data_IF_005657569213
#
_entry.id   IF_005657569213
#
_cell.length_a   1.000
_cell.length_b   1.000
_cell.length_c   1.000
_cell.angle_alpha   90.00
_cell.angle_beta   90.00
_cell.angle_gamma   90.00
#
_symmetry.space_group_name_H-M   'P 1'
#
loop_
_entity.id
_entity.type
_entity.pdbx_description
1 polymer ?
#
# COMPACT_ATOMS: atom_id res chain seq x y z
N UNK A 1 -31.84 -14.47 -11.41
CA UNK A 1 -31.00 -15.16 -10.68
C UNK A 1 -29.54 -13.18 -10.60
N UNK A 2 -29.76 -12.62 -11.44
CA UNK A 2 -29.19 -11.00 -11.49
C UNK A 2 -29.38 -10.36 -10.38
N UNK A 3 -30.81 -10.33 -9.92
CA UNK A 3 -30.92 -9.54 -8.44
C UNK A 3 -30.11 -9.86 -7.85
N UNK A 4 -30.44 -10.90 -7.23
CA UNK A 4 -29.94 -11.58 -5.51
C UNK A 4 -28.09 -10.99 -6.08
N UNK A 5 -27.45 -10.97 -6.80
CA UNK A 5 -26.15 -11.17 -7.17
C UNK A 5 -25.78 -9.89 -6.91
N UNK A 6 -26.66 -8.47 -7.19
CA UNK A 6 -25.99 -7.33 -7.06
C UNK A 6 -26.81 -7.05 -5.50
N UNK A 7 -27.37 -7.30 -4.85
CA UNK A 7 -27.46 -6.77 -3.84
C UNK A 7 -26.60 -7.54 -2.67
N UNK A 8 -26.36 -8.90 -2.92
CA UNK A 8 -24.77 -9.45 -2.53
C UNK A 8 -23.64 -8.59 -2.61
N UNK A 9 -23.68 -7.87 -3.43
CA UNK A 9 -22.15 -7.05 -4.32
C UNK A 9 -22.52 -5.52 -3.49
N UNK A 10 -23.25 -5.04 -3.26
CA UNK A 10 -23.75 -3.77 -2.42
C UNK A 10 -23.83 -3.95 -0.80
N UNK A 11 -24.07 -5.02 -0.15
CA UNK A 11 -23.72 -5.51 1.02
C UNK A 11 -22.46 -5.63 1.38
N UNK A 12 -21.75 -6.19 0.50
CA UNK A 12 -20.23 -6.42 1.14
C UNK A 12 -19.76 -5.36 0.78
N UNK A 13 -19.68 -4.49 -0.52
CA UNK A 13 -18.97 -3.41 -0.74
C UNK A 13 -19.50 -2.29 0.57
N UNK A 14 -20.52 -2.72 1.18
CA UNK A 14 -20.93 -1.25 3.04
C UNK A 14 -20.33 -2.34 3.69
N UNK A 15 -19.91 -3.68 3.80
CA UNK A 15 -18.98 -4.01 4.57
C UNK A 15 -17.56 -3.66 4.50
N UNK A 16 -17.09 -3.56 3.34
CA UNK A 16 -15.60 -3.29 3.34
C UNK A 16 -15.12 -1.56 3.43
N UNK A 17 -16.22 -0.76 3.08
CA UNK A 17 -16.51 0.46 3.49
C UNK A 17 -16.46 1.19 5.02
N UNK A 18 -17.61 0.49 6.11
CA UNK A 18 -17.83 0.29 6.64
C UNK A 18 -16.65 0.18 7.70
N UNK A 19 -15.77 -1.20 7.48
CA UNK A 19 -14.48 -1.47 8.20
C UNK A 19 -13.62 -0.52 8.05
N UNK A 20 -13.11 -0.22 6.65
CA UNK A 20 -12.40 0.85 6.44
C UNK A 20 -12.43 2.42 7.23
N UNK A 21 -13.36 2.47 7.42
CA UNK A 21 -14.42 3.93 8.48
C UNK A 21 -13.84 3.97 9.44
N UNK A 22 -14.72 2.52 10.27
CA UNK A 22 -14.50 2.10 11.28
C UNK A 22 -13.12 2.03 11.76
N UNK A 23 -11.86 1.36 10.88
CA UNK A 23 -10.56 1.63 11.19
C UNK A 23 -10.20 2.95 11.60
N UNK A 24 -10.18 3.81 10.40
CA UNK A 24 -10.04 5.32 10.30
C UNK A 24 -10.23 6.40 11.09
N UNK A 25 -11.31 6.22 11.55
CA UNK A 25 -12.65 6.98 12.43
C UNK A 25 -11.55 6.73 14.28
N UNK A 26 -11.34 4.88 14.23
CA UNK A 26 -10.17 4.80 15.64
C UNK A 26 -9.27 5.53 15.62
N UNK A 27 -8.59 5.76 14.41
CA UNK A 27 -6.70 6.29 14.36
C UNK A 27 -7.49 7.95 14.79
N UNK A 28 -8.28 8.14 14.19
CA UNK A 28 -8.56 10.18 14.17
C UNK A 28 -8.86 10.30 15.60
N UNK A 29 -9.49 9.62 15.93
CA UNK A 29 -10.23 9.58 17.40
C UNK A 29 -9.24 9.41 18.87
N UNK A 30 -8.06 8.44 18.56
CA UNK A 30 -6.88 8.11 19.04
C UNK A 30 -5.28 9.00 18.72
N UNK A 31 -5.58 9.88 17.75
CA UNK A 31 -4.43 10.70 17.15
C UNK A 31 -5.28 12.13 16.91
N UNK A 32 -5.14 13.04 18.29
CA UNK A 32 -5.82 14.27 18.44
C UNK A 32 -5.37 15.31 16.97
N UNK A 33 -4.48 14.83 16.04
CA UNK A 33 -3.85 15.73 15.72
C UNK A 33 -4.04 14.55 13.78
N UNK A 34 -4.15 15.16 12.56
CA UNK A 34 -4.29 14.08 11.15
C UNK A 34 -2.76 13.91 10.99
N UNK A 35 -2.66 12.62 11.10
CA UNK A 35 -1.35 12.46 10.56
C UNK A 35 -0.71 12.50 9.07
N UNK A 36 -1.70 13.32 8.17
CA UNK A 36 -1.15 13.43 7.41
C UNK A 36 -1.86 15.29 6.83
N UNK A 37 -0.80 16.03 6.64
CA UNK A 37 -0.95 17.55 6.20
C UNK A 37 -0.85 17.14 4.57
N UNK A 38 -2.05 16.75 3.75
CA UNK A 38 -2.25 17.27 2.58
C UNK A 38 -2.10 18.53 2.44
N UNK A 39 -1.35 19.01 1.02
CA UNK A 39 -0.92 20.14 0.49
C UNK A 39 -2.91 20.35 -0.01
N UNK A 40 -3.32 21.55 0.48
CA UNK A 40 -4.69 22.01 -0.52
C UNK A 40 -4.30 23.78 -0.11
N UNK A 41 -4.56 24.21 -1.05
CA UNK A 41 -4.33 25.59 -1.72
C UNK A 41 -5.27 26.21 -0.67
N UNK A 42 -5.15 26.12 0.71
CA UNK A 42 -6.00 27.38 1.65
C UNK A 42 -5.28 28.79 1.61
N UNK A 43 -6.09 29.80 1.79
CA UNK A 43 -5.61 31.04 1.81
C UNK A 43 -4.65 31.50 2.95
N UNK A 44 -3.48 31.17 3.23
CA UNK A 44 -2.63 31.34 3.93
C UNK A 44 -2.26 32.72 4.59
N UNK A 45 -2.45 34.18 3.63
CA UNK A 45 -2.33 34.98 4.44
C UNK A 45 -2.52 36.27 2.86
N UNK A 46 -2.73 37.64 3.91
CA UNK A 46 -3.11 38.87 3.00
C UNK A 46 -1.19 39.03 3.08
N UNK A 47 -0.82 39.16 1.98
CA UNK A 47 0.31 40.00 1.93
C UNK A 47 0.14 41.50 1.20
N UNK A 48 0.75 42.27 1.81
CA UNK A 48 0.71 43.68 0.83
C UNK A 48 1.31 43.27 -0.48
N UNK A 49 0.88 44.07 -1.07
CA UNK A 49 1.30 43.66 -2.94
C UNK A 49 2.56 44.96 -3.29
N UNK A 50 3.80 44.10 -4.07
CA UNK A 50 4.41 45.02 -4.43
C UNK A 50 4.73 45.78 -5.81
N UNK A 51 5.06 46.44 -6.10
CA UNK A 51 4.94 46.88 -7.77
C UNK A 51 5.65 45.87 -8.10
N UNK A 52 5.44 45.78 -9.31
CA UNK A 52 5.98 44.96 -10.52
C UNK A 52 5.47 43.26 -10.50
N UNK A 53 4.37 43.07 -9.14
CA UNK A 53 4.11 41.62 -9.26
C UNK A 53 2.65 41.75 -10.38
N UNK A 54 2.51 40.33 -10.26
CA UNK A 54 0.97 39.95 -11.18
C UNK A 54 -0.11 40.39 -10.37
N UNK A 55 -1.16 41.54 -10.90
CA UNK A 55 -2.35 42.07 -10.17
C UNK A 55 -3.35 40.75 -10.11
N UNK A 56 -3.40 39.58 -10.89
CA UNK A 56 -4.11 38.22 -10.75
C UNK A 56 -4.29 38.03 -9.54
N UNK A 57 -3.67 37.98 -8.60
CA UNK A 57 -3.77 37.48 -7.27
C UNK A 57 -4.21 38.86 -6.03
N UNK A 58 -4.56 40.12 -6.54
CA UNK A 58 -5.46 41.04 -5.97
C UNK A 58 -6.59 40.66 -5.29
N UNK A 59 -6.39 40.86 -3.90
CA UNK A 59 -7.75 40.83 -3.40
C UNK A 59 -8.51 42.34 -3.76
N UNK A 60 -9.23 42.68 -4.56
CA UNK A 60 -10.23 43.23 -5.05
C UNK A 60 -11.02 43.67 -3.95
N UNK A 61 -11.98 42.76 -2.83
CA UNK A 61 -12.78 42.83 -2.07
C UNK A 61 -12.22 43.49 -0.92
N UNK A 62 -10.97 43.06 -0.29
CA UNK A 62 -10.12 43.46 0.28
C UNK A 62 -9.83 45.02 0.18
N UNK A 63 -9.13 45.35 -0.91
CA UNK A 63 -9.37 46.29 -1.46
C UNK A 63 -10.36 47.89 -1.46
N UNK A 64 -11.55 47.17 -1.46
CA UNK A 64 -12.67 48.41 -1.43
C UNK A 64 -13.18 48.74 -0.08
N UNK A 65 -12.22 47.82 0.53
CA UNK A 65 -12.49 48.21 2.40
C UNK A 65 -11.49 49.02 3.22
N UNK A 66 -10.46 48.73 2.68
CA UNK A 66 -9.12 49.06 3.47
C UNK A 66 -8.33 50.18 2.44
N UNK A 67 -8.61 50.08 1.23
CA UNK A 67 -8.04 50.95 0.52
C UNK A 67 -6.57 51.01 0.27
N UNK A 68 -6.14 49.43 0.58
CA UNK A 68 -4.47 48.63 0.28
C UNK A 68 -4.63 47.89 -0.57
N UNK A 69 -3.74 47.57 -1.57
CA UNK A 69 -3.25 46.48 -2.31
C UNK A 69 -3.34 45.30 -1.12
N UNK A 70 -4.04 44.55 -1.34
CA UNK A 70 -3.30 42.99 -0.72
C UNK A 70 -3.31 42.22 -1.71
N UNK A 71 -2.78 41.10 -1.94
CA UNK A 71 -2.15 39.79 -2.71
C UNK A 71 -2.55 38.73 -1.72
N UNK A 72 -3.49 38.07 -2.19
CA UNK A 72 -3.61 36.45 -1.90
C UNK A 72 -2.73 35.95 -1.91
N UNK A 73 -1.75 35.10 -0.85
CA UNK A 73 -0.59 34.26 -0.74
C UNK A 73 -1.53 33.03 -0.50
N UNK A 74 -1.24 32.24 -1.45
CA UNK A 74 -1.91 30.69 -1.64
C UNK A 74 -0.50 30.05 -0.96
N UNK A 75 -0.76 29.25 -0.33
CA UNK A 75 0.35 28.38 0.01
C UNK A 75 0.14 26.62 -0.90
N UNK A 76 0.56 26.49 -1.85
CA UNK A 76 0.58 25.35 -2.62
C UNK A 76 0.29 24.33 -1.83
N UNK A 77 -1.07 23.72 -2.13
CA UNK A 77 -1.15 22.02 -1.46
C UNK A 77 -1.17 21.40 -2.56
N UNK A 78 -0.14 20.95 -2.48
CA UNK A 78 0.19 19.77 -3.57
C UNK A 78 -0.68 18.66 -2.83
N UNK A 79 -2.00 18.16 -3.39
CA UNK A 79 -2.23 16.70 -2.84
C UNK A 79 -1.46 15.70 -2.84
N UNK A 80 -0.73 15.19 -2.34
CA UNK A 80 -0.65 13.42 -2.15
C UNK A 80 -0.88 13.08 -3.13
N UNK A 81 -0.02 12.39 -4.08
CA UNK A 81 -0.49 11.13 -4.87
C UNK A 81 0.06 9.85 -4.44
N UNK A 82 -0.76 8.53 -3.95
CA UNK A 82 -0.66 7.59 -3.80
C UNK A 82 -1.02 6.78 -4.44
N UNK A 83 -0.43 5.86 -4.75
CA UNK A 83 -0.54 4.18 -5.12
C UNK A 83 -0.15 3.36 -4.29
N UNK A 84 -1.51 2.45 -3.86
CA UNK A 84 -1.19 1.05 -3.58
C UNK A 84 -0.89 -0.20 -4.43
N UNK A 85 0.22 -1.14 -4.06
CA UNK A 85 0.26 -1.60 -5.14
C UNK A 85 -0.10 -3.15 -4.10
N UNK A 86 -0.98 -3.89 -5.17
CA UNK A 86 -1.40 -5.01 -4.47
C UNK A 86 -0.75 -6.52 -5.00
N UNK A 87 -0.10 -7.23 -4.74
CA UNK A 87 0.14 -8.42 -4.87
C UNK A 87 -0.83 -9.17 -4.44
N UNK A 88 -1.55 -10.01 -5.76
CA UNK A 88 -2.57 -10.81 -6.07
C UNK A 88 -1.59 -12.36 -6.35
N UNK A 89 -0.64 -12.35 -6.23
CA UNK A 89 0.00 -13.83 -6.53
C UNK A 89 -0.94 -14.86 -5.51
N UNK A 90 -0.41 -16.03 -5.80
CA UNK A 90 -0.88 -17.11 -5.33
C UNK A 90 -0.86 -17.27 -3.81
N UNK A 91 0.62 -17.52 -3.92
CA UNK A 91 1.15 -17.23 -2.44
C UNK A 91 0.11 -16.00 -1.33
N UNK A 92 -0.38 -15.56 -1.92
CA UNK A 92 -1.12 -14.46 -1.06
C UNK A 92 -2.06 -15.08 -0.43
N UNK A 93 -2.49 -15.82 -0.99
CA UNK A 93 -3.87 -16.89 -0.50
C UNK A 93 -3.50 -17.65 0.76
N UNK A 94 -2.36 -17.95 1.06
CA UNK A 94 -1.81 -18.59 2.26
C UNK A 94 -2.15 -17.46 3.41
N UNK A 95 -2.69 -18.46 4.79
CA UNK A 95 -2.82 -19.70 4.83
C UNK A 95 -4.44 -20.14 3.92
N UNK A 96 -4.99 -20.85 4.05
CA UNK A 96 -6.30 -21.52 3.28
C UNK A 96 -7.06 -21.12 4.18
N UNK A 97 -6.87 -21.54 5.51
CA UNK A 97 -7.94 -21.39 6.62
C UNK A 97 -7.87 -20.10 7.41
N UNK A 98 -9.06 -19.50 7.56
CA UNK A 98 -8.97 -17.96 8.37
C UNK A 98 -8.67 -16.79 7.65
N UNK A 99 -7.60 -15.70 8.14
CA UNK A 99 -7.00 -14.56 7.68
C UNK A 99 -6.13 -14.99 6.65
N UNK A 100 -6.15 -14.21 5.08
CA UNK A 100 -4.93 -14.91 4.64
C UNK A 100 -4.48 -13.24 4.05
N UNK A 101 -3.08 -13.58 3.46
CA UNK A 101 -2.30 -12.64 3.35
C UNK A 101 -2.94 -11.90 1.97
N UNK A 102 -3.85 -12.09 1.66
CA UNK A 102 -4.56 -11.16 0.54
C UNK A 102 -6.01 -10.25 0.88
N UNK A 103 -6.06 -10.84 1.82
CA UNK A 103 -6.83 -10.68 2.53
C UNK A 103 -6.97 -9.38 3.49
N UNK A 104 -5.90 -9.85 4.33
CA UNK A 104 -5.32 -8.64 4.72
C UNK A 104 -4.66 -7.39 4.65
N UNK A 105 -4.23 -7.68 3.40
CA UNK A 105 -3.95 -6.39 2.82
C UNK A 105 -4.72 -5.87 1.91
N UNK A 106 -6.20 -6.50 1.27
CA UNK A 106 -7.67 -5.79 1.21
C UNK A 106 -7.87 -5.07 1.91
N UNK A 107 -8.26 -5.58 3.17
CA UNK A 107 -8.49 -4.65 4.24
C UNK A 107 -7.82 -3.52 4.85
N UNK A 108 -6.29 -3.60 4.84
CA UNK A 108 -5.31 -2.46 4.83
C UNK A 108 -5.91 -1.22 3.87
N UNK A 109 -5.63 -1.93 2.60
CA UNK A 109 -5.30 -0.98 1.86
C UNK A 109 -7.14 -0.25 1.14
N UNK A 110 -7.46 -0.80 1.88
CA UNK A 110 -9.10 -0.25 1.73
C UNK A 110 -9.74 0.77 3.13
N UNK A 111 -8.74 0.56 4.23
CA UNK A 111 -8.48 1.51 4.83
C UNK A 111 -7.46 2.91 4.76
N UNK A 112 -6.63 2.44 3.43
CA UNK A 112 -5.78 3.66 3.54
C UNK A 112 -6.63 4.60 2.67
N UNK A 113 -7.05 4.05 1.61
CA UNK A 113 -7.83 4.88 0.54
C UNK A 113 -9.16 5.48 1.11
N UNK A 114 -9.48 5.43 1.82
CA UNK A 114 -10.92 5.65 2.88
C UNK A 114 -10.00 6.95 3.43
N UNK A 115 -9.12 6.72 4.33
CA UNK A 115 -7.83 7.83 4.75
C UNK A 115 -7.52 8.93 3.81
N UNK A 116 -7.06 8.70 2.84
CA UNK A 116 -6.68 9.43 1.62
C UNK A 116 -7.99 10.32 0.91
N UNK A 117 -8.62 9.51 0.89
CA UNK A 117 -10.25 10.32 0.20
C UNK A 117 -10.72 11.07 1.35
N UNK A 118 -10.31 10.99 3.13
CA UNK A 118 -10.49 12.26 3.79
C UNK A 118 -9.72 13.17 3.92
N UNK A 119 -8.84 12.76 3.31
CA UNK A 119 -7.82 14.15 3.80
C UNK A 119 -7.20 14.65 2.05
N UNK A 120 -8.26 14.40 1.21
CA UNK A 120 -8.61 15.07 -0.16
C UNK A 120 -7.19 14.81 -1.07
N UNK A 121 -6.19 13.68 -0.72
CA UNK A 121 -5.58 13.53 -1.27
C UNK A 121 -5.99 12.18 -2.79
N UNK A 122 -5.46 12.40 -3.27
CA UNK A 122 -5.43 11.60 -5.10
C UNK A 122 -4.15 10.09 -4.08
N UNK A 123 -5.43 9.00 -4.92
CA UNK A 123 -5.06 7.64 -4.86
C UNK A 123 -5.80 6.91 -6.01
N UNK A 124 -4.63 5.77 -6.10
CA UNK A 124 -4.96 5.13 -7.07
C UNK A 124 -4.32 3.45 -6.77
N UNK A 125 -4.83 2.34 -7.65
CA UNK A 125 -4.86 0.83 -7.00
C UNK A 125 -3.64 0.16 -7.94
N UNK A 126 -2.77 -0.47 -7.64
CA UNK A 126 -2.52 -1.11 -8.97
C UNK A 126 -2.23 -2.61 -8.34
N UNK A 127 -2.30 -3.94 -9.33
CA UNK A 127 -2.58 -4.93 -8.81
C UNK A 127 -2.08 -6.26 -9.60
N UNK A 128 -1.29 -7.01 -9.11
CA UNK A 128 0.12 -7.89 -10.04
C UNK A 128 0.14 -9.17 -9.76
N UNK A 129 0.42 -10.01 -10.06
CA UNK A 129 0.82 -11.25 -9.83
C UNK A 129 2.32 -11.20 -10.84
N UNK A 130 2.45 -11.95 -12.12
CA UNK A 130 3.29 -12.31 -13.15
C UNK A 130 3.71 -10.75 -13.78
N UNK A 131 2.49 -9.86 -13.52
CA UNK A 131 2.97 -8.73 -14.47
C UNK A 131 1.60 -8.47 -13.80
N UNK A 132 1.73 -6.60 -14.26
CA UNK A 132 0.57 -5.44 -14.07
C UNK A 132 -0.98 -6.22 -14.32
N UNK A 133 -2.18 -6.62 -13.91
CA UNK A 133 -3.24 -6.90 -13.76
C UNK A 133 -4.43 -5.37 -14.09
N UNK A 134 -3.73 -5.03 -13.16
CA UNK A 134 -4.11 -3.65 -13.69
C UNK A 134 -4.17 -2.45 -12.63
N UNK A 135 -3.59 -1.00 -13.96
CA UNK A 135 -3.33 -0.05 -12.69
C UNK A 135 -4.00 1.25 -13.08
N UNK A 136 -4.71 1.90 -12.04
CA UNK A 136 -5.74 3.25 -12.12
C UNK A 136 -5.11 3.79 -12.04
N UNK A 137 -5.67 5.18 -12.70
CA UNK A 137 -5.86 6.65 -12.43
C UNK A 137 -5.57 7.05 -11.11
N UNK A 138 -4.95 7.64 -10.69
CA UNK A 138 -5.05 8.55 -9.26
C UNK A 138 -6.21 9.64 -9.46
N UNK A 139 -7.46 9.65 -8.40
CA UNK A 139 -7.85 10.37 -8.32
C UNK A 139 -8.51 10.47 -6.80
N UNK A 140 -9.26 11.64 -6.55
CA UNK A 140 -9.70 11.86 -4.75
C UNK A 140 -11.26 12.09 -4.66
N UNK A 141 -11.87 11.57 -5.76
CA UNK A 141 -13.62 11.56 -5.81
C UNK A 141 -13.94 10.16 -5.16
N UNK A 142 -14.74 10.31 -4.28
CA UNK A 142 -15.90 9.70 -4.05
C UNK A 142 -16.04 8.13 -4.85
N UNK A 143 -16.81 8.87 -6.37
CA UNK A 143 -17.08 7.61 -7.06
C UNK A 143 -15.75 6.64 -7.45
N UNK A 144 -14.77 7.40 -6.91
CA UNK A 144 -13.34 6.99 -7.72
C UNK A 144 -13.12 5.58 -6.39
N UNK A 145 -13.06 5.54 -5.10
CA UNK A 145 -13.47 5.09 -4.34
C UNK A 145 -14.44 4.20 -4.42
N UNK A 146 -15.56 3.73 -5.05
CA UNK A 146 -16.44 2.71 -4.99
C UNK A 146 -15.85 1.96 -5.84
N UNK A 147 -15.14 2.45 -7.12
CA UNK A 147 -14.98 1.96 -8.49
C UNK A 147 -14.13 0.70 -7.52
N UNK A 148 -12.43 1.09 -6.88
CA UNK A 148 -11.55 0.58 -6.32
C UNK A 148 -11.93 -0.47 -5.42
N UNK A 149 -13.04 -0.44 -4.55
CA UNK A 149 -13.48 -1.19 -3.63
C UNK A 149 -14.16 -2.15 -4.39
N UNK A 150 -14.99 -1.73 -5.29
CA UNK A 150 -15.55 -2.88 -6.42
C UNK A 150 -14.63 -3.91 -7.02
N UNK A 151 -12.96 -3.37 -7.44
CA UNK A 151 -11.67 -4.20 -7.46
C UNK A 151 -11.48 -5.09 -6.86
N UNK A 152 -10.61 -4.60 -5.37
CA UNK A 152 -10.81 -5.18 -4.45
C UNK A 152 -11.89 -6.54 -3.83
N UNK A 153 -12.56 -6.20 -4.27
CA UNK A 153 -13.71 -7.15 -3.44
C UNK A 153 -13.81 -8.26 -4.91
N UNK A 154 -13.65 -7.92 -5.76
CA UNK A 154 -13.77 -8.92 -6.80
C UNK A 154 -12.40 -9.68 -6.60
N UNK A 155 -11.35 -9.34 -6.42
CA UNK A 155 -9.86 -9.82 -5.80
C UNK A 155 -10.52 -11.21 -4.64
N UNK A 156 -11.19 -10.35 -3.93
CA UNK A 156 -11.50 -11.09 -2.38
C UNK A 156 -12.30 -12.42 -3.21
N UNK A 157 -13.59 -12.29 -4.03
CA UNK A 157 -14.16 -13.23 -4.32
C UNK A 157 -13.34 -14.41 -5.11
N UNK A 158 -13.10 -13.76 -5.72
CA UNK A 158 -11.88 -14.68 -6.76
C UNK A 158 -10.74 -14.18 -6.87
N UNK A 159 -10.28 -14.79 -6.21
CA UNK A 159 -8.57 -14.96 -5.87
C UNK A 159 -8.40 -15.73 -7.01
N UNK A 160 -6.51 -15.27 -7.03
CA UNK A 160 -5.78 -15.74 -8.80
C UNK A 160 -5.41 -17.43 -7.62
N UNK A 161 -5.25 -18.48 -8.79
CA UNK A 161 -4.65 -19.65 -8.07
C UNK A 161 -3.30 -20.37 -9.35
N UNK A 162 -2.51 -20.30 -9.23
CA UNK A 162 -1.35 -20.92 -10.10
C UNK A 162 -0.91 -19.77 -11.15
N UNK A 163 -0.92 -18.66 -10.28
CA UNK A 163 0.13 -17.43 -10.67
C UNK A 163 1.32 -17.41 -9.78
N UNK A 164 2.54 -17.17 -11.20
CA UNK A 164 3.83 -17.05 -10.21
C UNK A 164 3.98 -15.66 -9.67
N UNK A 165 4.48 -15.03 -8.85
CA UNK A 165 5.26 -13.67 -9.06
C UNK A 165 6.51 -13.19 -9.60
N UNK A 166 6.42 -11.77 -10.09
CA UNK A 166 7.47 -11.19 -11.26
C UNK A 166 7.45 -9.93 -10.34
N UNK A 167 7.85 -9.54 -9.11
CA UNK A 167 7.76 -8.81 -8.48
C UNK A 167 9.05 -7.15 -8.61
N UNK A 168 10.20 -7.86 -9.56
CA UNK A 168 10.86 -6.85 -10.29
C UNK A 168 10.71 -5.91 -11.11
N UNK A 169 9.96 -6.77 -12.38
CA UNK A 169 9.30 -6.22 -13.47
C UNK A 169 8.35 -5.78 -13.21
N UNK A 170 7.50 -6.00 -12.01
CA UNK A 170 6.28 -5.15 -11.92
C UNK A 170 6.77 -3.73 -11.27
N UNK A 171 7.68 -3.73 -10.35
CA UNK A 171 7.93 -2.85 -9.45
C UNK A 171 9.16 -1.56 -10.85
N UNK A 172 9.50 -2.22 -11.65
CA UNK A 172 10.11 -1.33 -13.10
C UNK A 172 9.06 -0.71 -13.80
N UNK A 173 8.17 -1.23 -14.10
CA UNK A 173 7.02 -0.68 -14.75
C UNK A 173 5.65 -0.11 -14.22
N UNK A 174 5.89 -0.29 -12.40
CA UNK A 174 4.96 0.90 -11.81
C UNK A 174 6.04 2.19 -11.55
N UNK A 175 7.14 2.04 -11.39
CA UNK A 175 8.45 3.16 -11.33
C UNK A 175 8.31 4.06 -12.68
N UNK A 176 7.71 3.24 -13.23
CA UNK A 176 7.72 4.02 -15.33
C UNK A 176 5.97 4.82 -15.79
N UNK A 177 5.46 4.12 -15.22
CA UNK A 177 4.09 4.75 -14.94
C UNK A 177 3.13 5.19 -14.09
N UNK A 178 4.04 5.54 -13.00
CA UNK A 178 3.46 6.38 -11.77
C UNK A 178 4.07 7.45 -12.24
N UNK A 179 3.23 8.42 -11.46
CA UNK A 179 3.35 10.16 -11.55
C UNK A 179 4.68 10.00 -10.78
N UNK A 180 5.82 10.75 -10.85
CA UNK A 180 6.82 11.41 -10.24
C UNK A 180 6.93 12.34 -9.01
N UNK A 181 7.34 11.97 -7.41
CA UNK A 181 7.27 12.03 -6.33
C UNK A 181 5.80 11.67 -5.74
N UNK A 182 5.31 10.14 -5.80
CA UNK A 182 3.69 9.67 -5.34
C UNK A 182 4.82 9.04 -3.75
N UNK A 183 3.91 9.00 -3.48
CA UNK A 183 3.75 7.96 -2.31
C UNK A 183 3.40 6.69 -2.66
N UNK A 184 4.50 5.36 -2.89
CA UNK A 184 4.25 4.13 -3.78
C UNK A 184 4.14 3.31 -2.38
N UNK A 185 2.94 2.40 -2.05
CA UNK A 185 2.97 1.96 -0.68
C UNK A 185 2.50 0.27 -1.16
N UNK A 186 3.55 -0.78 -1.11
CA UNK A 186 3.30 -1.81 -1.61
C UNK A 186 2.95 -3.09 -0.45
N UNK A 187 2.04 -3.92 -1.14
CA UNK A 187 1.62 -5.09 -0.05
C UNK A 187 2.28 -6.26 -0.67
N UNK A 188 2.94 -6.77 -0.27
CA UNK A 188 3.98 -8.37 -1.03
C UNK A 188 4.21 -9.09 0.38
N UNK A 189 4.47 -10.19 -0.18
CA UNK A 189 5.18 -11.06 0.79
C UNK A 189 6.75 -10.85 0.50
N UNK A 190 7.06 -10.46 -0.42
CA UNK A 190 8.34 -10.08 -0.97
C UNK A 190 9.36 -11.68 -1.40
N UNK A 191 8.14 -12.47 -1.52
CA UNK A 191 8.64 -13.77 -2.06
C UNK A 191 8.90 -13.90 -3.18
N UNK A 192 9.86 -14.79 -4.12
CA UNK A 192 9.60 -15.14 -5.33
C UNK A 192 10.10 -16.72 -5.09
N UNK A 193 9.75 -17.54 -5.67
CA UNK A 193 10.33 -18.57 -6.41
C UNK A 193 11.91 -19.29 -6.60
N UNK A 194 12.53 -20.00 -6.21
CA UNK A 194 13.95 -19.86 -6.38
C UNK A 194 14.84 -18.73 -6.38
N UNK A 195 14.82 -17.52 -5.33
CA UNK A 195 15.30 -16.67 -5.14
C UNK A 195 16.66 -17.29 -4.76
N UNK A 196 17.33 -16.95 -6.18
CA UNK A 196 18.69 -16.74 -6.63
C UNK A 196 19.01 -15.33 -6.55
N UNK A 197 20.94 -14.76 -6.42
CA UNK A 197 21.07 -13.67 -5.96
C UNK A 197 21.38 -13.17 -7.11
N UNK A 198 20.61 -13.40 -8.53
CA UNK A 198 19.66 -12.71 -10.09
C UNK A 198 18.64 -12.42 -9.51
N UNK A 199 17.48 -12.85 -9.03
CA UNK A 199 16.64 -12.38 -8.68
C UNK A 199 16.50 -11.33 -7.84
N UNK A 200 17.24 -11.45 -6.85
CA UNK A 200 17.49 -10.55 -5.48
C UNK A 200 18.02 -9.02 -6.27
N UNK A 201 19.13 -9.53 -6.81
CA UNK A 201 20.11 -8.36 -7.50
C UNK A 201 18.72 -7.23 -8.91
N UNK A 202 17.61 -8.00 -9.28
CA UNK A 202 16.84 -7.51 -9.87
C UNK A 202 15.49 -6.70 -9.32
N UNK A 203 15.30 -7.44 -7.98
CA UNK A 203 14.78 -7.01 -6.89
C UNK A 203 14.91 -5.59 -6.44
N UNK A 204 16.52 -5.76 -6.13
CA UNK A 204 16.95 -3.72 -5.78
C UNK A 204 17.44 -2.86 -6.96
N UNK A 205 17.00 -3.74 -7.91
CA UNK A 205 17.45 -2.79 -9.17
C UNK A 205 16.08 -2.00 -9.35
N UNK A 206 15.01 -2.88 -9.15
CA UNK A 206 13.61 -2.13 -9.13
C UNK A 206 13.16 -1.02 -8.07
N UNK A 207 13.83 -1.73 -6.95
CA UNK A 207 13.49 -0.73 -5.69
C UNK A 207 14.46 0.41 -5.74
N UNK A 208 15.43 0.58 -6.38
CA UNK A 208 16.39 1.59 -7.26
C UNK A 208 16.20 2.74 -7.86
N UNK A 209 14.66 2.05 -9.46
CA UNK A 209 14.35 2.76 -10.01
C UNK A 209 12.96 3.29 -9.68
N UNK A 210 12.74 2.75 -8.52
CA UNK A 210 11.48 4.02 -7.85
C UNK A 210 11.74 5.26 -7.12
N UNK A 211 13.17 4.68 -6.84
CA UNK A 211 14.04 6.01 -5.67
C UNK A 211 14.41 6.92 -6.78
N UNK A 212 14.53 6.07 -7.70
CA UNK A 212 15.53 7.33 -8.70
C UNK A 212 14.81 8.37 -9.24
N UNK A 213 12.91 7.72 -9.47
CA UNK A 213 11.99 8.78 -10.09
C UNK A 213 11.62 10.06 -8.70
N UNK A 214 11.88 9.52 -7.40
CA UNK A 214 12.00 10.53 -6.16
C UNK A 214 10.46 9.95 -5.73
N UNK A 215 10.32 8.62 -5.64
CA UNK A 215 9.17 8.14 -5.00
C UNK A 215 9.26 8.11 -3.73
N UNK A 216 8.26 8.20 -2.60
CA UNK A 216 8.38 8.18 -1.27
C UNK A 216 7.69 6.40 -1.54
N UNK A 217 8.59 5.36 -0.70
CA UNK A 217 8.29 4.14 -1.13
C UNK A 217 8.01 2.80 0.50
N UNK A 218 6.98 2.62 0.78
CA UNK A 218 6.97 2.08 1.69
C UNK A 218 6.56 0.80 1.33
N UNK A 219 7.00 -0.06 1.78
CA UNK A 219 6.57 -1.31 1.94
C UNK A 219 6.51 -2.55 2.89
N UNK A 220 4.73 -2.98 2.81
CA UNK A 220 4.71 -3.69 4.03
C UNK A 220 4.27 -5.25 3.72
N UNK A 221 5.77 -5.82 4.25
CA UNK A 221 6.32 -7.03 3.89
C UNK A 221 5.31 -8.36 5.05
N UNK A 222 3.94 -8.70 3.71
CA UNK A 222 3.02 -9.32 4.28
C UNK A 222 2.84 -10.78 4.44
N UNK A 223 2.96 -11.61 6.11
CA UNK A 223 3.70 -12.77 6.25
C UNK A 223 2.38 -13.20 7.15
N UNK A 224 2.38 -14.53 7.29
CA UNK A 224 2.19 -15.82 8.37
C UNK A 224 3.53 -15.72 9.42
N UNK A 225 3.52 -15.24 10.42
CA UNK A 225 3.84 -15.56 11.58
C UNK A 225 4.67 -16.98 12.06
N UNK A 226 3.26 -17.38 12.33
CA UNK A 226 3.57 -18.66 12.76
C UNK A 226 4.22 -19.96 11.90
N UNK A 227 3.60 -20.11 10.40
CA UNK A 227 3.82 -20.99 9.66
C UNK A 227 4.93 -20.37 8.82
N UNK A 228 5.30 -19.47 8.22
CA UNK A 228 5.98 -18.80 7.46
C UNK A 228 7.56 -18.24 8.26
N UNK A 229 7.34 -17.92 8.98
CA UNK A 229 8.39 -17.43 9.85
C UNK A 229 8.95 -18.23 11.07
N UNK A 230 8.35 -18.57 11.87
CA UNK A 230 8.50 -20.00 13.00
C UNK A 230 8.69 -20.99 12.46
N UNK A 231 8.10 -21.42 10.75
CA UNK A 231 7.61 -22.92 10.48
C UNK A 231 7.56 -23.93 11.69
N UNK A 232 6.52 -23.13 12.28
CA UNK A 232 5.62 -24.06 13.25
C UNK A 232 4.35 -25.21 12.60
N UNK A 233 5.15 -25.91 12.24
CA UNK A 233 4.37 -27.44 11.88
C UNK A 233 4.41 -28.65 12.76
N UNK A 234 3.42 -29.79 12.61
CA UNK A 234 3.77 -30.70 13.82
C UNK A 234 4.98 -31.51 13.14
N UNK A 235 5.43 -32.22 13.78
CA UNK A 235 6.41 -32.79 13.15
C UNK A 235 6.37 -34.39 12.75
N UNK A 236 5.55 -34.28 12.03
CA UNK A 236 4.90 -35.66 11.14
C UNK A 236 5.44 -35.42 9.81
N UNK A 237 5.34 -35.81 8.66
CA UNK A 237 5.58 -36.07 7.42
C UNK A 237 4.89 -35.51 6.72
N UNK A 238 4.76 -33.85 6.12
CA UNK A 238 4.29 -32.80 5.21
C UNK A 238 4.20 -33.22 3.82
N UNK A 239 3.81 -33.11 3.22
CA UNK A 239 3.24 -33.04 1.88
C UNK A 239 3.34 -30.98 1.47
N UNK A 240 4.26 -30.63 1.35
CA UNK A 240 4.41 -29.10 0.77
C UNK A 240 4.10 -29.12 -0.98
N UNK A 241 3.28 -28.18 -1.29
CA UNK A 241 2.75 -27.85 -2.01
C UNK A 241 2.98 -26.40 -2.53
N UNK A 242 4.28 -25.70 -3.60
CA UNK A 242 3.82 -24.41 -3.56
C UNK A 242 2.84 -24.19 -4.40
N UNK A 243 2.11 -23.10 -4.04
CA UNK A 243 1.24 -22.56 -4.46
C UNK A 243 1.24 -21.84 -5.81
N UNK A 244 2.52 -21.66 -6.23
CA UNK A 244 2.26 -20.55 -7.82
C UNK A 244 3.45 -21.45 -8.57
N UNK A 245 4.16 -22.81 -8.37
CA UNK A 245 4.22 -23.46 -9.38
C UNK A 245 4.08 -25.01 -9.30
N UNK A 246 2.89 -25.14 -8.04
CA UNK A 246 2.95 -26.86 -8.05
C UNK A 246 3.70 -27.79 -7.55
N UNK A 247 4.50 -27.49 -7.57
CA UNK A 247 5.72 -28.64 -7.58
C UNK A 247 5.26 -28.73 -5.90
N UNK A 248 5.44 -30.02 -5.43
CA UNK A 248 4.97 -30.83 -4.77
C UNK A 248 6.80 -31.55 -3.82
N UNK A 249 6.59 -31.24 -2.63
CA UNK A 249 8.04 -31.84 -1.73
C UNK A 249 7.06 -32.65 -0.34
N UNK A 250 7.48 -33.37 0.03
CA UNK A 250 7.43 -34.44 1.07
C UNK A 250 8.17 -34.52 2.16
N UNK A 251 8.14 -33.74 3.25
CA UNK A 251 9.53 -33.62 3.95
C UNK A 251 9.50 -33.82 5.53
N UNK A 252 10.17 -33.90 6.35
CA UNK A 252 9.88 -33.78 7.67
C UNK A 252 9.85 -32.46 8.30
N UNK A 253 9.20 -31.59 8.82
CA UNK A 253 9.72 -30.13 9.47
C UNK A 253 10.65 -30.18 9.74
N UNK A 254 10.70 -30.80 11.20
CA UNK A 254 11.81 -30.80 12.08
C UNK A 254 13.07 -30.80 11.54
N UNK A 255 13.36 -31.65 10.03
CA UNK A 255 14.65 -31.66 9.92
C UNK A 255 15.20 -30.82 9.15
N UNK A 256 14.19 -29.88 8.47
CA UNK A 256 14.61 -28.33 7.48
C UNK A 256 14.26 -26.73 8.34
N UNK A 257 13.83 -27.01 9.69
CA UNK A 257 13.38 -26.12 10.17
C UNK A 257 13.99 -25.07 10.32
N UNK A 258 15.77 -25.63 10.89
CA UNK A 258 16.64 -24.68 11.06
C UNK A 258 17.36 -24.04 9.72
N UNK A 259 17.40 -24.70 8.76
CA UNK A 259 18.24 -24.39 7.78
C UNK A 259 16.75 -23.38 6.83
N UNK A 260 15.65 -23.86 7.04
CA UNK A 260 14.55 -22.23 6.36
C UNK A 260 14.80 -21.40 7.13
N UNK A 261 14.73 -21.34 8.21
CA UNK A 261 14.90 -19.90 8.86
C UNK A 261 15.53 -19.16 9.14
N UNK A 262 17.16 -20.10 8.62
CA UNK A 262 18.38 -19.70 8.69
C UNK A 262 18.71 -19.17 7.08
N UNK A 263 17.73 -19.41 6.12
CA UNK A 263 17.68 -18.49 4.83
C UNK A 263 16.90 -17.49 4.98
N UNK A 264 15.68 -17.71 5.56
CA UNK A 264 14.66 -16.94 5.17
C UNK A 264 15.15 -15.47 5.78
N UNK A 265 16.18 -15.78 7.38
CA UNK A 265 16.15 -14.75 8.34
C UNK A 265 17.16 -13.88 7.38
N UNK A 266 18.47 -14.59 6.39
CA UNK A 266 19.45 -14.13 5.66
C UNK A 266 18.95 -13.27 5.05
N UNK A 267 17.87 -13.74 3.89
CA UNK A 267 17.22 -12.87 2.76
C UNK A 267 16.57 -11.60 3.55
N UNK A 268 15.62 -11.64 4.27
CA UNK A 268 14.81 -10.51 4.83
C UNK A 268 16.04 -9.45 5.57
N UNK A 269 17.19 -10.48 6.28
CA UNK A 269 18.15 -9.20 6.68
C UNK A 269 18.90 -8.34 5.23
N UNK A 270 18.90 -9.44 4.15
CA UNK A 270 19.24 -8.40 3.08
C UNK A 270 18.67 -7.45 2.28
N UNK A 271 16.97 -8.11 2.86
CA UNK A 271 15.97 -6.89 1.95
C UNK A 271 15.68 -5.69 2.51
N UNK A 272 16.32 -5.72 4.44
CA UNK A 272 15.98 -4.46 5.19
C UNK A 272 17.32 -3.83 4.88
N UNK A 273 18.35 -4.45 4.50
CA UNK A 273 19.64 -3.52 4.77
C UNK A 273 19.82 -2.51 3.67
N UNK A 274 19.22 -3.13 2.10
CA UNK A 274 19.08 -2.56 1.06
C UNK A 274 18.08 -1.64 1.13
N UNK A 275 16.34 -1.37 1.56
CA UNK A 275 15.54 -0.97 1.93
C UNK A 275 16.10 0.29 2.66
N UNK A 276 16.98 0.03 3.64
CA UNK A 276 17.61 0.68 4.62
C UNK A 276 18.40 2.13 3.78
N UNK A 277 19.37 1.01 3.01
CA UNK A 277 20.39 1.78 2.28
C UNK A 277 19.65 2.96 0.74
N UNK A 278 18.08 2.57 0.74
CA UNK A 278 17.76 3.29 -0.13
C UNK A 278 16.57 4.34 0.03
N UNK A 279 16.13 4.62 1.26
CA UNK A 279 15.45 5.15 2.14
C UNK A 279 14.31 4.58 1.84
N UNK A 280 13.64 3.08 2.15
CA UNK A 280 12.46 2.61 1.95
C UNK A 280 12.14 2.28 2.93
N UNK A 281 11.19 2.85 3.66
CA UNK A 281 10.21 1.99 5.23
C UNK A 281 10.06 0.53 4.07
N UNK A 282 10.63 -0.54 5.54
CA UNK A 282 10.18 -1.96 5.25
C UNK A 282 8.95 -1.89 6.30
N UNK A 283 8.24 -2.59 6.74
CA UNK A 283 7.27 -3.23 7.52
C UNK A 283 6.73 -4.15 7.20
N UNK A 284 7.13 -5.12 8.83
CA UNK A 284 7.01 -6.24 9.18
C UNK A 284 5.45 -6.30 9.48
N UNK A 285 4.46 -7.24 8.10
CA UNK A 285 3.28 -7.26 8.85
C UNK A 285 2.61 -8.37 8.39
N UNK A 286 2.98 -8.97 9.84
CA UNK A 286 2.27 -10.42 10.33
C UNK A 286 0.62 -10.32 10.44
N UNK A 287 0.17 -11.31 9.75
CA UNK A 287 -1.51 -11.55 9.54
C UNK A 287 -1.70 -11.66 11.10
N UNK A 288 -1.33 -11.95 12.14
CA UNK A 288 -1.59 -12.20 13.23
C UNK A 288 -1.79 -11.14 14.15
N UNK A 289 -1.21 -9.87 13.47
CA UNK A 289 -1.03 -9.09 14.38
C UNK A 289 -2.29 -7.88 14.38
N UNK A 290 -2.95 -8.04 12.93
CA UNK A 290 -3.92 -7.38 12.74
C UNK A 290 -3.46 -6.23 12.03
N UNK A 291 -4.02 -6.05 10.76
CA UNK A 291 -4.00 -4.98 10.29
C UNK A 291 -3.97 -3.64 11.01
N UNK A 292 -4.91 -3.35 11.31
CA UNK A 292 -5.08 -2.14 12.49
C UNK A 292 -4.19 -1.72 13.01
N UNK A 293 -3.90 -2.41 14.18
CA UNK A 293 -2.54 -2.08 14.84
C UNK A 293 -1.20 -1.89 14.09
N UNK A 294 -0.86 -2.46 12.84
CA UNK A 294 0.63 -2.27 11.81
C UNK A 294 0.10 -0.95 11.16
N UNK A 295 -0.89 -0.77 10.32
CA UNK A 295 -1.44 0.85 10.13
C UNK A 295 -1.12 1.89 11.11
N UNK A 296 -1.72 1.64 12.13
CA UNK A 296 -1.74 2.38 13.37
C UNK A 296 -0.27 3.23 13.26
N UNK A 297 0.62 1.69 13.43
CA UNK A 297 2.12 1.86 14.23
C UNK A 297 2.63 2.57 13.19
N UNK A 298 2.47 2.16 11.79
CA UNK A 298 2.81 3.16 10.71
C UNK A 298 2.93 4.61 10.44
N UNK A 299 1.24 4.81 10.37
CA UNK A 299 0.59 5.92 10.96
C UNK A 299 1.35 7.05 11.98
N UNK A 300 1.40 6.51 12.81
CA UNK A 300 2.00 7.30 14.01
C UNK A 300 3.57 7.55 13.98
N UNK A 301 4.30 6.43 13.16
CA UNK A 301 5.49 6.68 12.54
C UNK A 301 5.75 8.02 11.60
N UNK A 302 5.19 7.95 10.79
CA UNK A 302 4.79 8.99 9.48
C UNK A 302 4.75 10.48 10.24
N UNK A 303 3.84 10.49 11.28
CA UNK A 303 3.44 11.69 11.98
C UNK A 303 4.28 12.12 12.34
N UNK A 304 5.29 11.50 12.84
CA UNK A 304 6.39 12.18 13.99
C UNK A 304 7.62 12.69 13.12
N UNK A 305 7.88 12.14 11.92
CA UNK A 305 8.72 12.13 10.41
C UNK A 305 8.84 13.63 9.75
N UNK A 306 7.25 14.33 9.98
CA UNK A 306 7.05 15.69 9.63
C UNK A 306 6.61 16.51 10.25
#
# INVERSE_FOLDING_TARGET
>A
MSQLNEDQQVRQLANLELLARQVVEGFITGLHQSPFHGFSVEFAEHRLYNNGESVKNIDWKLFAKTDKLFVKQFEEETNLRCYLVLDSSSSMNFPEQGLNKLQFSIYAIASLMYLFKKQRDAFGLCTFSDKIDSLSHVKSASTHLFYLYAQLEKLYREPKTNTATNIAEVLHHVAEQVHQRSLVIIFSDMLENNMDNTKLQSLFAAIQHLKYNKHEVVIFNVNDKQKEMDFNFDNRPHHFIDMESGEEIKVHPGKIRQAYQTSLMHYRKELELKCAQYHIDIIDAAIQDGYYDILRSYLIKRNSMI
#
